data_IF_825058100639
#
_entry.id   IF_825058100639
#
_cell.length_a   1.000
_cell.length_b   1.000
_cell.length_c   1.000
_cell.angle_alpha   90.00
_cell.angle_beta   90.00
_cell.angle_gamma   90.00
#
_symmetry.space_group_name_H-M   'P 1'
#
loop_
_entity.id
_entity.type
_entity.pdbx_description
1 polymer ?
#
# COMPACT_ATOMS: atom_id res chain seq x y z
N UNK A 1 31.19 34.65 -0.92
CA UNK A 1 30.61 34.62 0.75
C UNK A 1 29.62 33.06 0.79
N UNK A 2 30.10 32.70 1.68
CA UNK A 2 29.12 31.23 1.88
C UNK A 2 28.49 31.90 3.07
N UNK A 3 27.13 30.99 3.35
CA UNK A 3 26.67 31.41 4.81
C UNK A 3 25.86 30.11 4.90
N UNK A 4 26.08 29.58 6.02
CA UNK A 4 25.86 27.96 6.63
C UNK A 4 24.73 28.22 7.24
N UNK A 5 23.56 27.36 7.10
CA UNK A 5 22.42 27.31 7.53
C UNK A 5 21.96 26.27 7.86
N UNK A 6 21.63 26.17 9.46
CA UNK A 6 20.91 24.63 9.94
C UNK A 6 19.41 24.38 10.02
N UNK A 7 19.26 23.50 9.52
CA UNK A 7 18.07 22.91 9.02
C UNK A 7 17.75 21.31 10.16
N UNK A 8 16.33 21.69 10.91
CA UNK A 8 15.65 20.79 11.82
C UNK A 8 15.53 19.27 11.14
N UNK A 9 15.32 18.23 11.42
CA UNK A 9 14.63 17.31 10.99
C UNK A 9 12.98 16.96 11.19
N UNK A 10 12.87 16.64 10.17
CA UNK A 10 11.39 16.60 10.09
C UNK A 10 11.11 15.23 11.09
N UNK A 11 9.62 14.97 11.98
CA UNK A 11 9.41 13.88 12.71
C UNK A 11 9.54 12.76 12.20
N UNK A 12 9.19 12.55 10.87
CA UNK A 12 9.47 11.19 10.03
C UNK A 12 10.71 10.75 9.76
N UNK A 13 11.53 11.75 9.39
CA UNK A 13 13.12 11.53 9.23
C UNK A 13 13.92 11.50 10.77
N UNK A 14 13.59 11.63 11.81
CA UNK A 14 13.36 11.68 13.23
C UNK A 14 13.72 10.22 13.42
N UNK A 15 12.01 9.49 13.41
CA UNK A 15 11.97 8.10 13.51
C UNK A 15 12.37 7.44 12.51
N UNK A 16 13.03 7.54 11.07
CA UNK A 16 13.35 6.66 10.72
C UNK A 16 14.98 6.39 10.88
N UNK A 17 15.81 7.62 11.05
CA UNK A 17 16.67 7.44 11.76
C UNK A 17 16.96 7.17 12.96
N UNK A 18 16.41 7.04 14.41
CA UNK A 18 16.16 6.09 15.13
C UNK A 18 16.47 4.92 14.38
N UNK A 19 15.23 3.96 13.91
CA UNK A 19 14.58 2.83 13.49
C UNK A 19 16.10 2.34 12.62
N UNK A 20 16.78 3.16 12.26
CA UNK A 20 18.37 2.86 11.82
C UNK A 20 19.54 2.59 12.57
N UNK A 21 19.60 3.60 13.41
CA UNK A 21 20.13 3.32 14.35
C UNK A 21 20.05 2.20 15.24
N UNK A 22 18.76 1.87 15.64
CA UNK A 22 18.54 0.76 16.68
C UNK A 22 18.78 -0.62 15.84
N UNK A 23 18.51 -0.72 14.17
CA UNK A 23 18.98 -1.98 13.26
C UNK A 23 21.02 -2.16 13.51
N UNK A 24 21.79 -1.07 13.54
CA UNK A 24 22.58 -0.93 13.41
C UNK A 24 23.60 -1.04 14.79
N UNK A 25 24.29 -2.00 15.03
CA UNK A 25 25.07 -1.91 16.42
C UNK A 25 26.44 -0.88 16.54
N UNK A 26 26.36 -0.45 17.01
CA UNK A 26 27.22 1.05 17.19
C UNK A 26 28.66 0.57 17.34
N UNK A 27 28.61 -0.50 18.23
CA UNK A 27 29.66 -1.17 18.96
C UNK A 27 30.40 -2.25 18.25
N UNK A 28 29.48 -3.10 16.98
CA UNK A 28 30.16 -3.68 15.92
C UNK A 28 30.80 -3.11 15.07
N UNK A 29 30.29 -1.99 14.45
CA UNK A 29 30.95 -0.77 13.78
C UNK A 29 31.91 -0.53 14.12
N UNK A 30 32.05 0.58 15.47
CA UNK A 30 33.41 0.82 15.84
C UNK A 30 34.78 -0.42 16.23
N UNK A 31 33.86 -1.74 16.27
CA UNK A 31 35.24 -2.80 16.60
C UNK A 31 35.43 -3.22 15.03
N UNK A 32 34.66 -3.06 14.44
CA UNK A 32 35.38 -3.11 12.50
C UNK A 32 35.91 -1.92 12.35
N UNK A 33 35.52 -0.69 12.39
CA UNK A 33 36.11 0.14 12.42
C UNK A 33 38.18 0.29 13.07
N UNK A 34 38.06 0.00 13.93
CA UNK A 34 38.97 -0.35 14.69
C UNK A 34 40.30 -1.33 14.20
N UNK A 35 39.57 -2.39 13.21
CA UNK A 35 40.41 -3.25 12.32
C UNK A 35 40.24 -2.85 10.75
N UNK A 36 40.90 -1.65 10.63
CA UNK A 36 40.87 -0.94 8.94
C UNK A 36 41.66 -1.99 7.94
N UNK A 37 42.25 -3.12 8.37
CA UNK A 37 43.21 -3.64 7.34
C UNK A 37 42.10 -4.36 6.41
N UNK A 38 40.96 -4.98 6.97
CA UNK A 38 39.90 -5.90 6.07
C UNK A 38 39.20 -4.96 5.35
N UNK A 39 39.37 -5.23 4.12
CA UNK A 39 38.66 -3.77 2.98
C UNK A 39 37.29 -4.72 3.04
N UNK A 40 36.72 -5.44 3.40
CA UNK A 40 35.11 -5.82 3.23
C UNK A 40 34.47 -5.31 4.15
N UNK A 41 35.29 -4.57 5.72
CA UNK A 41 34.53 -4.03 6.92
C UNK A 41 34.49 -2.39 6.31
N UNK A 42 35.57 -2.35 5.60
CA UNK A 42 35.12 -0.87 5.10
C UNK A 42 34.17 -0.41 3.63
N UNK A 43 33.94 -0.91 2.95
CA UNK A 43 32.89 -1.36 1.87
C UNK A 43 30.99 -1.52 2.98
N UNK A 44 31.75 -2.24 3.97
CA UNK A 44 29.93 -2.48 4.58
C UNK A 44 29.73 -0.72 5.43
N UNK A 45 30.94 -0.74 5.68
CA UNK A 45 30.57 0.75 6.22
C UNK A 45 30.61 1.84 5.38
N UNK A 46 31.11 1.83 4.37
CA UNK A 46 30.46 2.99 3.18
C UNK A 46 29.09 3.10 2.60
N UNK A 47 28.74 1.83 2.51
CA UNK A 47 26.84 1.79 2.50
C UNK A 47 26.31 1.91 3.23
N UNK A 48 26.92 1.49 4.70
CA UNK A 48 25.86 2.51 5.71
C UNK A 48 26.01 4.02 5.98
N UNK A 49 27.41 4.32 5.81
CA UNK A 49 27.02 6.02 6.14
C UNK A 49 26.70 6.42 4.51
N UNK A 50 27.00 5.94 3.06
CA UNK A 50 25.92 5.97 2.32
C UNK A 50 24.54 5.81 1.86
N UNK A 51 23.98 4.90 3.02
CA UNK A 51 22.37 5.00 3.52
C UNK A 51 22.27 6.17 4.06
N UNK A 52 22.75 6.27 5.46
CA UNK A 52 22.49 7.31 6.59
C UNK A 52 22.59 8.55 5.76
N UNK A 53 23.26 8.77 4.60
CA UNK A 53 23.43 10.12 4.09
C UNK A 53 22.00 10.55 2.77
N UNK A 54 21.83 9.52 2.43
CA UNK A 54 20.68 8.83 1.76
C UNK A 54 19.16 8.97 2.62
N UNK A 55 18.94 8.77 3.28
CA UNK A 55 17.83 8.67 4.52
C UNK A 55 17.50 10.29 4.49
N UNK A 56 18.51 11.85 5.33
CA UNK A 56 18.44 12.77 5.35
C UNK A 56 18.23 13.14 4.16
N UNK A 57 18.00 12.94 2.89
CA UNK A 57 17.38 14.12 1.62
C UNK A 57 16.63 13.15 0.88
N UNK A 58 16.03 11.84 1.72
CA UNK A 58 15.13 11.50 0.82
C UNK A 58 14.56 9.90 1.80
N UNK A 59 13.54 10.28 2.58
CA UNK A 59 13.06 9.45 3.23
C UNK A 59 12.26 8.21 2.48
N UNK A 60 11.69 8.61 1.23
CA UNK A 60 11.10 7.79 0.39
C UNK A 60 11.61 6.62 0.03
N UNK A 61 13.12 6.20 -0.13
CA UNK A 61 13.94 5.87 -1.01
C UNK A 61 14.04 4.65 0.20
N UNK A 62 13.74 4.62 1.61
CA UNK A 62 13.52 3.61 2.75
C UNK A 62 12.68 3.45 3.03
N UNK A 63 11.02 3.47 2.96
CA UNK A 63 10.01 3.93 2.79
C UNK A 63 8.95 3.96 2.18
N UNK A 64 8.47 3.38 1.17
CA UNK A 64 7.29 3.62 0.62
C UNK A 64 6.58 3.92 1.01
N UNK A 65 6.18 4.78 1.27
CA UNK A 65 4.31 5.29 1.43
C UNK A 65 3.35 5.11 0.72
N UNK A 66 2.70 3.91 0.90
CA UNK A 66 2.04 2.86 -0.07
C UNK A 66 0.74 4.04 0.61
N UNK A 67 0.11 3.83 -0.57
CA UNK A 67 -1.52 4.63 -0.49
C UNK A 67 -2.13 4.52 0.50
N UNK A 68 -2.34 4.72 2.03
CA UNK A 68 -3.79 4.39 2.73
C UNK A 68 -4.99 4.67 2.76
N UNK A 69 -5.77 4.03 1.83
CA UNK A 69 -7.23 4.23 1.71
C UNK A 69 -7.93 3.40 2.88
N UNK A 70 -9.16 4.10 2.90
CA UNK A 70 -10.51 3.69 4.09
C UNK A 70 -10.81 2.59 3.93
N UNK A 71 -11.00 1.75 4.93
CA UNK A 71 -11.51 0.06 4.40
C UNK A 71 -13.05 0.58 3.79
N UNK A 72 -12.96 -0.78 3.02
CA UNK A 72 -14.15 -1.35 1.82
C UNK A 72 -14.67 -2.53 2.62
N UNK A 73 -16.28 -2.33 3.24
CA UNK A 73 -16.57 -3.22 4.12
C UNK A 73 -17.32 -3.47 3.13
N UNK A 74 -16.83 -4.35 1.44
CA UNK A 74 -17.63 -4.60 0.47
C UNK A 74 -17.11 -6.39 0.14
N UNK A 75 -17.38 -6.98 -0.20
CA UNK A 75 -17.48 -8.32 -1.24
C UNK A 75 -17.31 -7.59 -2.27
N UNK A 76 -16.11 -8.15 -3.68
CA UNK A 76 -15.69 -7.56 -4.89
C UNK A 76 -15.33 -9.08 -5.31
N UNK A 77 -15.13 -8.40 -6.58
CA UNK A 77 -14.30 -9.65 -7.69
C UNK A 77 -12.80 -9.94 -7.37
N UNK A 78 -11.88 -11.32 -7.10
CA UNK A 78 -10.93 -11.68 -6.68
C UNK A 78 -10.11 -11.59 -8.43
N UNK A 79 -9.39 -10.69 -8.55
CA UNK A 79 -8.76 -10.18 -10.00
C UNK A 79 -8.03 -12.21 -10.31
N UNK A 80 -7.99 -12.50 -11.22
CA UNK A 80 -7.58 -13.69 -11.37
C UNK A 80 -5.76 -13.64 -11.80
N UNK A 81 -4.69 -14.22 -11.77
CA UNK A 81 -3.16 -13.68 -12.49
C UNK A 81 -2.76 -13.24 -13.49
N UNK A 82 -2.62 -12.50 -13.34
CA UNK A 82 -1.76 -10.84 -14.66
C UNK A 82 -1.58 -11.55 -15.49
N UNK A 83 -0.82 -12.75 -15.72
CA UNK A 83 -0.39 -13.71 -16.93
C UNK A 83 -1.51 -14.17 -17.82
N UNK A 84 -2.88 -13.81 -17.27
CA UNK A 84 -4.16 -14.56 -18.28
C UNK A 84 -4.48 -13.17 -18.65
N UNK A 85 -4.12 -12.12 -17.89
CA UNK A 85 -5.13 -10.79 -18.72
C UNK A 85 -4.49 -9.98 -20.12
N UNK A 86 -5.05 -10.12 -20.95
CA UNK A 86 -5.30 -9.73 -22.23
C UNK A 86 -4.50 -7.83 -22.27
N UNK A 87 -4.44 -7.08 -23.31
CA UNK A 87 -4.16 -5.90 -23.50
C UNK A 87 -5.26 -4.92 -23.19
N UNK A 88 -7.05 -5.99 -23.19
CA UNK A 88 -8.09 -5.26 -23.01
C UNK A 88 -8.80 -6.22 -22.01
N UNK A 89 -8.91 -5.50 -20.95
CA UNK A 89 -9.96 -6.24 -19.81
C UNK A 89 -11.28 -6.05 -19.36
N UNK A 90 -12.13 -6.66 -19.19
CA UNK A 90 -13.33 -6.26 -19.23
C UNK A 90 -12.89 -6.16 -17.57
N UNK A 91 -13.85 -4.63 -16.87
CA UNK A 91 -13.60 -4.55 -15.10
C UNK A 91 -15.39 -4.40 -15.03
N UNK A 92 -16.31 -5.25 -15.12
CA UNK A 92 -18.00 -5.64 -14.42
C UNK A 92 -17.80 -4.75 -13.14
N UNK A 93 -18.57 -4.12 -12.78
CA UNK A 93 -18.94 -3.80 -11.35
C UNK A 93 -19.19 -5.06 -10.15
N UNK A 94 -18.25 -5.43 -9.62
CA UNK A 94 -18.83 -6.31 -8.65
C UNK A 94 -18.85 -6.36 -7.15
N UNK A 95 -18.85 -5.08 -7.34
CA UNK A 95 -18.84 -4.65 -5.72
C UNK A 95 -20.37 -5.23 -4.89
N UNK A 96 -20.56 -5.80 -4.13
CA UNK A 96 -21.83 -5.59 -3.12
C UNK A 96 -21.23 -6.39 -2.12
N UNK A 97 -22.54 -5.48 -1.14
CA UNK A 97 -22.49 -5.57 0.27
C UNK A 97 -22.34 -6.94 1.12
N UNK A 98 -21.57 -7.08 1.97
CA UNK A 98 -21.11 -8.80 2.56
C UNK A 98 -22.75 -9.13 3.34
N UNK A 99 -23.52 -8.56 3.68
CA UNK A 99 -24.98 -7.74 4.36
C UNK A 99 -25.87 -8.37 3.61
N UNK A 100 -25.93 -9.74 3.33
CA UNK A 100 -27.36 -10.03 2.67
C UNK A 100 -28.58 -9.98 3.02
N UNK A 101 -29.57 -9.69 2.73
CA UNK A 101 -31.22 -9.59 3.30
C UNK A 101 -31.58 -10.00 2.13
N UNK A 102 -32.68 -11.11 2.76
CA UNK A 102 -33.42 -12.29 1.56
C UNK A 102 -34.81 -11.87 1.79
N UNK A 103 -35.81 -11.06 0.81
CA UNK A 103 -37.00 -11.26 0.57
C UNK A 103 -37.99 -12.03 -0.11
N UNK A 104 -39.12 -12.24 0.52
CA UNK A 104 -40.31 -13.24 -0.57
C UNK A 104 -40.03 -12.25 -1.69
N UNK A 105 -40.03 -13.01 -2.97
CA UNK A 105 -40.30 -12.27 -4.12
C UNK A 105 -41.58 -11.91 -4.08
N UNK A 106 -42.78 -12.62 -3.65
CA UNK A 106 -44.07 -11.64 -3.28
C UNK A 106 -44.30 -10.19 -2.37
N UNK A 107 -43.04 -10.22 -1.79
CA UNK A 107 -43.28 -8.68 -1.39
C UNK A 107 -42.47 -7.74 -2.19
N UNK A 108 -41.19 -8.20 -2.78
CA UNK A 108 -40.71 -7.40 -3.80
C UNK A 108 -41.80 -7.03 -5.02
N UNK A 109 -41.99 -7.96 -5.30
CA UNK A 109 -43.27 -7.82 -6.88
C UNK A 109 -44.44 -6.89 -6.09
N UNK A 110 -44.65 -6.72 -4.83
CA UNK A 110 -45.89 -6.09 -4.72
C UNK A 110 -45.63 -4.59 -4.01
N UNK A 111 -44.63 -4.37 -3.47
CA UNK A 111 -43.67 -3.40 -3.79
C UNK A 111 -43.63 -2.38 -5.02
N UNK A 112 -43.53 -3.19 -5.69
CA UNK A 112 -42.97 -2.55 -7.30
C UNK A 112 -43.96 -2.65 -7.63
N UNK A 113 -45.35 -3.27 -7.94
CA UNK A 113 -46.71 -2.58 -8.33
C UNK A 113 -47.24 -1.49 -8.11
N UNK A 114 -46.75 -1.51 -6.40
CA UNK A 114 -47.43 -0.21 -5.74
C UNK A 114 -46.58 1.16 -6.22
N UNK A 115 -44.91 0.91 -5.95
CA UNK A 115 -44.28 2.03 -6.29
C UNK A 115 -44.10 2.55 -7.92
N UNK A 116 -44.10 1.60 -8.72
CA UNK A 116 -43.73 2.25 -10.33
C UNK A 116 -44.65 1.33 -11.05
N UNK A 117 -45.98 1.79 -11.66
CA UNK A 117 -47.17 0.88 -12.38
C UNK A 117 -46.24 1.30 -14.09
N UNK A 118 -45.35 1.58 -13.97
CA UNK A 118 -45.04 1.50 -15.73
C UNK A 118 -43.16 1.33 -15.73
N UNK A 119 -42.77 -0.02 -15.73
CA UNK A 119 -41.58 -0.05 -16.39
C UNK A 119 -41.15 -1.50 -17.11
N UNK A 120 -41.17 -1.65 -17.90
CA UNK A 120 -40.89 -3.16 -18.62
C UNK A 120 -39.22 -3.70 -17.74
N UNK A 121 -39.19 -4.48 -17.16
CA UNK A 121 -38.20 -5.63 -16.52
C UNK A 121 -37.56 -5.92 -18.03
N UNK A 122 -36.32 -5.46 -18.52
CA UNK A 122 -35.14 -5.98 -19.45
C UNK A 122 -34.65 -7.21 -18.51
N UNK A 123 -35.09 -8.04 -18.59
CA UNK A 123 -34.68 -9.49 -18.03
C UNK A 123 -33.45 -9.80 -18.96
N UNK A 124 -32.47 -9.69 -18.28
CA UNK A 124 -31.31 -9.78 -18.72
C UNK A 124 -30.82 -11.33 -18.30
N UNK A 125 -30.83 -12.23 -19.35
CA UNK A 125 -30.58 -13.76 -18.66
C UNK A 125 -29.30 -14.28 -18.77
N UNK A 126 -29.09 -14.68 -17.27
CA UNK A 126 -27.42 -15.54 -17.16
C UNK A 126 -26.47 -14.84 -16.00
N UNK A 127 -26.70 -15.01 -14.79
CA UNK A 127 -25.70 -15.40 -14.08
C UNK A 127 -26.34 -16.63 -12.78
N UNK A 128 -25.79 -17.69 -14.15
CA UNK A 128 -25.74 -19.10 -13.06
C UNK A 128 -24.51 -19.65 -14.22
N UNK A 129 -23.50 -19.24 -13.49
CA UNK A 129 -21.78 -19.82 -13.34
C UNK A 129 -20.51 -18.86 -13.23
#
# INVERSE_FOLDING_TARGET
IEEDIYVSLSARRRSLYKALLAKVSVADLIAKAANIGDTNSARTLMNLVMQFCKVCNHPELFERADVVVPFSFSRFGRPEPVSRDGDFINLPYPTHNPIEFTVPSFCIDMEACWMYPRTPRILHPGVVA
#
